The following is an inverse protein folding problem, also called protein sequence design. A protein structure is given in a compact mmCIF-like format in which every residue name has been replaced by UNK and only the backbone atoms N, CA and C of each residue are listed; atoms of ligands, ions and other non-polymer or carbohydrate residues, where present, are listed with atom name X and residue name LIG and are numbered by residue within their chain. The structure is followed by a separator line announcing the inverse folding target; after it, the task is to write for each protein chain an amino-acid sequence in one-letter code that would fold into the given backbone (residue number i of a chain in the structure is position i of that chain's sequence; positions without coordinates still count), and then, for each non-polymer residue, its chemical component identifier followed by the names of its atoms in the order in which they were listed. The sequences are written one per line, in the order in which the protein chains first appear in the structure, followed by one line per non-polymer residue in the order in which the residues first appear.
data_IF_857246448716
#
_entry.id   IF_857246448716
#
_cell.length_a   1.000
_cell.length_b   1.000
_cell.length_c   1.000
_cell.angle_alpha   90.00
_cell.angle_beta   90.00
_cell.angle_gamma   90.00
#
_symmetry.space_group_name_H-M   'P 1'
#
loop_
_entity.id
_entity.type
_entity.pdbx_description
1 polymer ?
#
# COMPACT_ATOMS: atom_id res chain seq x y z
N UNK A 1 -44.20 19.45 -57.24
CA UNK A 1 -43.58 18.07 -58.03
C UNK A 1 -43.47 17.01 -56.97
N UNK A 2 -43.78 16.14 -58.20
CA UNK A 2 -44.20 14.34 -57.76
C UNK A 2 -43.48 13.60 -58.29
N UNK A 3 -42.71 12.84 -57.31
CA UNK A 3 -42.01 11.34 -57.59
C UNK A 3 -40.59 10.60 -57.77
N UNK A 4 -40.69 10.06 -56.85
CA UNK A 4 -39.23 9.20 -57.17
C UNK A 4 -39.05 8.57 -58.33
N UNK A 5 -37.43 7.77 -58.16
CA UNK A 5 -36.99 6.67 -58.81
C UNK A 5 -35.61 6.24 -58.17
N UNK A 6 -35.60 4.77 -57.69
CA UNK A 6 -34.84 4.23 -57.26
C UNK A 6 -33.52 4.04 -57.98
N UNK A 7 -32.29 3.87 -57.34
CA UNK A 7 -31.66 2.49 -57.89
C UNK A 7 -30.07 1.91 -56.64
N UNK A 8 -29.86 0.69 -56.34
CA UNK A 8 -29.38 0.29 -55.26
C UNK A 8 -27.69 0.62 -55.94
N UNK A 9 -26.74 0.02 -55.12
CA UNK A 9 -25.61 -0.56 -54.94
C UNK A 9 -24.69 -1.40 -53.65
N UNK A 10 -25.09 -2.63 -53.29
CA UNK A 10 -24.25 -3.44 -52.41
C UNK A 10 -22.75 -3.43 -52.18
N UNK A 11 -22.26 -3.19 -51.13
CA UNK A 11 -21.01 -4.15 -51.12
C UNK A 11 -20.82 -4.20 -49.31
N UNK A 12 -21.46 -5.48 -48.89
CA UNK A 12 -21.20 -6.47 -47.44
C UNK A 12 -19.63 -6.64 -47.88
N UNK A 13 -19.17 -6.69 -47.54
CA UNK A 13 -17.55 -7.73 -47.20
C UNK A 13 -18.09 -8.22 -45.90
N UNK A 14 -18.75 -9.01 -45.53
CA UNK A 14 -18.99 -10.52 -44.59
C UNK A 14 -17.23 -11.31 -44.82
N UNK A 15 -16.26 -10.53 -43.86
CA UNK A 15 -14.84 -11.63 -43.74
C UNK A 15 -15.44 -12.30 -42.78
N UNK A 16 -15.84 -13.48 -42.55
CA UNK A 16 -15.66 -14.52 -41.58
C UNK A 16 -14.34 -14.89 -41.41
N UNK A 17 -13.73 -14.11 -40.33
CA UNK A 17 -12.55 -14.97 -39.43
C UNK A 17 -13.28 -15.87 -38.61
N UNK A 18 -13.23 -17.14 -38.94
CA UNK A 18 -13.44 -18.14 -37.69
C UNK A 18 -12.13 -18.32 -37.67
N UNK A 19 -11.25 -17.63 -36.76
CA UNK A 19 -10.17 -18.39 -36.01
C UNK A 19 -10.35 -18.60 -34.71
N UNK A 20 -10.54 -20.53 -34.19
CA UNK A 20 -10.77 -20.83 -33.14
C UNK A 20 -9.21 -20.98 -32.36
N UNK A 21 -9.34 -21.11 -31.34
CA UNK A 21 -8.31 -21.45 -30.20
C UNK A 21 -7.50 -20.08 -29.86
N UNK A 22 -7.11 -19.74 -28.88
CA UNK A 22 -7.70 -20.25 -27.35
C UNK A 22 -8.19 -19.60 -26.39
N UNK A 23 -9.62 -20.47 -25.44
CA UNK A 23 -9.68 -19.84 -24.47
C UNK A 23 -8.90 -19.66 -23.73
N UNK A 24 -8.54 -18.47 -23.32
CA UNK A 24 -8.11 -17.94 -22.50
C UNK A 24 -8.99 -17.85 -21.13
N UNK A 25 -9.02 -19.20 -20.42
CA UNK A 25 -9.85 -19.09 -19.31
C UNK A 25 -9.04 -18.04 -18.05
N UNK A 26 -10.15 -16.60 -19.00
CA UNK A 26 -9.86 -15.37 -17.64
C UNK A 26 -10.70 -15.92 -16.65
N UNK A 27 -9.97 -16.05 -15.74
CA UNK A 27 -9.67 -16.19 -14.51
C UNK A 27 -10.54 -14.92 -13.95
N UNK A 28 -11.62 -15.10 -13.24
CA UNK A 28 -12.59 -13.89 -13.02
C UNK A 28 -12.30 -14.16 -11.31
N UNK A 29 -10.95 -12.64 -11.22
CA UNK A 29 -10.42 -12.66 -10.18
C UNK A 29 -11.50 -11.83 -9.51
N UNK A 30 -12.15 -12.67 -8.50
CA UNK A 30 -12.81 -11.80 -7.32
C UNK A 30 -12.08 -10.57 -6.33
N UNK A 31 -12.03 -9.39 -6.57
CA UNK A 31 -11.03 -8.57 -6.05
C UNK A 31 -12.37 -7.76 -4.85
N UNK A 32 -12.01 -7.76 -3.91
CA UNK A 32 -12.14 -7.22 -2.57
C UNK A 32 -11.56 -5.99 -2.07
N UNK A 33 -11.90 -5.66 -1.03
CA UNK A 33 -11.76 -4.21 -0.47
C UNK A 33 -11.34 -4.54 1.10
N UNK A 34 -10.18 -3.56 1.36
CA UNK A 34 -10.03 -4.01 3.10
C UNK A 34 -9.25 -2.18 3.11
N UNK A 35 -8.79 -2.22 4.93
CA UNK A 35 -8.43 -0.86 5.02
C UNK A 35 -7.29 -1.44 5.62
N UNK A 36 -6.15 -0.78 5.45
CA UNK A 36 -4.86 -0.89 6.76
C UNK A 36 -4.92 0.57 7.46
N UNK A 37 -5.66 0.22 8.56
CA UNK A 37 -6.32 1.42 9.29
C UNK A 37 -5.34 2.78 9.50
N UNK A 38 -5.52 3.99 8.78
CA UNK A 38 -4.80 5.51 8.78
C UNK A 38 -4.00 5.05 8.55
N UNK A 39 -3.40 4.69 7.70
CA UNK A 39 -1.64 4.62 6.88
C UNK A 39 -2.29 4.98 5.15
N UNK A 40 -1.53 5.78 4.88
CA UNK A 40 -1.80 6.46 3.15
C UNK A 40 -0.16 5.92 2.78
N UNK A 41 -0.25 5.67 1.36
CA UNK A 41 0.77 5.61 0.95
C UNK A 41 1.84 4.48 0.91
N UNK A 42 1.01 3.14 1.48
CA UNK A 42 1.72 2.02 1.71
C UNK A 42 1.85 1.30 0.54
N UNK A 43 2.74 0.92 -0.35
CA UNK A 43 2.49 -0.01 -1.62
C UNK A 43 2.31 -1.60 -1.25
N UNK A 44 1.66 -2.19 -1.93
CA UNK A 44 0.82 -3.71 -1.51
C UNK A 44 0.98 -4.27 -3.16
N UNK A 45 1.12 -6.16 -2.76
CA UNK A 45 0.83 -7.02 -3.60
C UNK A 45 -0.07 -7.80 -2.65
N UNK A 46 -1.49 -8.30 -3.56
CA UNK A 46 -2.05 -8.82 -2.85
C UNK A 46 -2.68 -10.11 -3.87
N UNK A 47 -1.42 -10.76 -4.40
CA UNK A 47 -2.26 -11.68 -5.25
C UNK A 47 -2.00 -11.18 -6.73
N UNK A 48 -3.49 -11.68 -7.46
CA UNK A 48 -3.58 -11.11 -9.11
C UNK A 48 -3.92 -9.80 -8.80
N UNK A 49 -4.90 -9.44 -7.84
CA UNK A 49 -5.05 -8.01 -7.78
C UNK A 49 -4.60 -7.41 -8.30
N UNK A 50 -4.96 -6.09 -8.67
CA UNK A 50 -4.27 -4.93 -8.99
C UNK A 50 -3.09 -4.16 -8.10
N UNK A 51 -1.89 -4.69 -8.00
CA UNK A 51 -1.20 -3.77 -7.35
C UNK A 51 -0.96 -2.25 -7.25
N UNK A 52 -0.89 -1.74 -5.94
CA UNK A 52 -1.19 0.10 -5.55
C UNK A 52 -0.34 0.52 -4.54
N UNK A 53 -0.87 1.46 -4.15
CA UNK A 53 -0.66 1.90 -2.79
C UNK A 53 -1.63 2.15 -1.60
N UNK A 54 -1.79 2.45 -1.03
CA UNK A 54 -2.95 2.31 0.04
C UNK A 54 -3.70 4.21 -0.12
N UNK A 55 -4.70 3.62 -0.15
CA UNK A 55 -5.56 5.72 -0.31
C UNK A 55 -6.03 6.27 1.11
N UNK A 56 -6.51 7.35 1.12
CA UNK A 56 -5.86 8.49 2.08
C UNK A 56 -6.91 7.67 3.14
N UNK A 57 -7.46 7.00 2.80
CA UNK A 57 -8.68 6.03 4.08
C UNK A 57 -7.99 4.70 4.73
N UNK A 58 -6.79 4.64 3.87
CA UNK A 58 -5.86 3.20 4.01
C UNK A 58 -6.42 2.02 3.02
N UNK A 59 -7.57 2.49 2.14
CA UNK A 59 -8.21 1.36 1.41
C UNK A 59 -7.36 0.84 0.89
N UNK A 60 -7.13 -0.63 0.77
CA UNK A 60 -6.59 -1.46 -0.63
C UNK A 60 -7.39 -2.26 -1.15
N UNK A 61 -6.93 -3.04 -2.42
CA UNK A 61 -7.70 -3.92 -3.34
C UNK A 61 -7.06 -5.52 -3.11
N UNK A 62 -7.63 -6.52 -2.97
CA UNK A 62 -6.79 -8.01 -2.87
C UNK A 62 -7.77 -8.76 -3.49
N UNK A 63 -7.55 -10.05 -3.66
CA UNK A 63 -7.83 -11.29 -4.30
C UNK A 63 -8.48 -12.19 -3.58
N UNK A 64 -10.05 -11.97 -3.33
CA UNK A 64 -10.07 -13.50 -2.40
C UNK A 64 -9.19 -14.56 -2.23
N UNK A 65 -8.83 -15.17 -1.31
CA UNK A 65 -8.45 -16.32 -1.15
C UNK A 65 -6.97 -16.24 -0.74
N UNK A 66 -6.07 -14.99 -1.65
CA UNK A 66 -4.85 -14.56 -1.46
C UNK A 66 -4.79 -13.47 0.19
N UNK A 67 -3.00 -13.99 0.25
CA UNK A 67 -2.91 -12.87 1.30
C UNK A 67 -1.95 -11.45 0.48
N UNK A 68 -1.77 -10.69 1.24
CA UNK A 68 -1.23 -9.58 1.07
C UNK A 68 0.23 -9.19 1.79
N UNK A 69 0.92 -8.85 0.71
CA UNK A 69 2.34 -7.96 0.92
C UNK A 69 2.67 -6.79 1.52
N UNK A 70 2.57 -6.21 2.14
CA UNK A 70 2.85 -4.60 2.08
C UNK A 70 4.36 -3.82 2.04
N UNK A 71 4.82 -3.09 1.58
CA UNK A 71 6.32 -2.38 1.08
C UNK A 71 6.04 -1.15 1.35
N UNK A 72 7.26 -0.52 1.76
CA UNK A 72 7.38 1.11 1.52
C UNK A 72 9.35 1.16 1.03
N UNK A 73 9.03 1.25 -0.38
CA UNK A 73 9.95 0.93 -1.48
C UNK A 73 10.30 -0.39 -1.47
N UNK A 74 11.72 -0.62 -1.18
CA UNK A 74 12.26 -1.76 -1.18
C UNK A 74 12.23 -2.89 0.25
N UNK A 75 11.39 -1.66 1.21
CA UNK A 75 11.34 -2.59 2.69
C UNK A 75 9.75 -3.40 2.68
N UNK A 76 10.06 -4.58 3.04
CA UNK A 76 8.71 -5.41 3.37
C UNK A 76 8.33 -4.65 4.83
N UNK A 77 7.22 -4.26 4.93
CA UNK A 77 6.70 -4.27 6.00
C UNK A 77 5.71 -5.18 6.51
N UNK A 78 5.22 -6.31 5.96
CA UNK A 78 4.37 -6.89 6.72
C UNK A 78 3.77 -7.77 5.66
N UNK A 79 3.76 -8.99 5.69
CA UNK A 79 2.82 -10.40 4.94
C UNK A 79 1.55 -10.40 5.94
N UNK A 80 0.30 -10.47 5.36
CA UNK A 80 -1.09 -10.63 6.52
C UNK A 80 -1.66 -11.94 5.14
N UNK A 81 -1.79 -12.63 6.37
CA UNK A 81 -2.32 -13.96 6.00
C UNK A 81 -3.72 -14.03 5.12
N UNK A 82 -4.27 -14.44 4.13
CA UNK A 82 -5.44 -14.53 3.32
C UNK A 82 -6.86 -14.96 4.80
N UNK A 83 -6.34 -15.30 5.31
CA UNK A 83 -7.42 -16.04 6.45
C UNK A 83 -7.70 -14.50 7.34
N UNK A 84 -6.93 -13.33 7.37
CA UNK A 84 -7.20 -11.93 8.29
C UNK A 84 -7.49 -11.39 7.08
N UNK A 85 -8.39 -11.70 5.81
CA UNK A 85 -8.19 -10.65 5.23
C UNK A 85 -10.16 -11.18 4.70
N UNK A 86 -11.08 -9.83 4.53
CA UNK A 86 -12.40 -10.51 4.15
C UNK A 86 -13.06 -8.77 3.88
N UNK A 87 -13.61 -9.05 2.67
CA UNK A 87 -14.03 -7.96 2.35
C UNK A 87 -14.47 -6.63 3.66
N UNK A 88 -14.66 -5.06 3.50
CA UNK A 88 -14.12 -4.40 4.34
C UNK A 88 -13.49 -4.61 5.45
N UNK A 89 -12.47 -6.01 5.77
CA UNK A 89 -12.06 -6.12 6.61
C UNK A 89 -10.97 -4.54 6.87
N UNK A 90 -10.59 -4.55 8.47
CA UNK A 90 -9.81 -3.54 9.10
C UNK A 90 -8.64 -3.98 9.89
N UNK A 91 -7.51 -3.56 8.96
CA UNK A 91 -6.34 -3.85 9.76
C UNK A 91 -5.73 -2.73 10.37
N UNK A 92 -4.93 -3.13 11.67
CA UNK A 92 -4.37 -2.36 12.71
C UNK A 92 -2.96 -2.86 13.01
N UNK A 93 -1.94 -1.87 13.10
CA UNK A 93 -0.39 -2.25 13.15
C UNK A 93 -0.56 -1.96 14.45
N UNK A 94 0.05 -2.89 15.30
CA UNK A 94 0.03 -2.90 16.84
C UNK A 94 1.30 -3.53 17.17
N UNK A 95 2.19 -3.96 16.29
CA UNK A 95 3.70 -3.99 16.29
C UNK A 95 4.17 -2.39 16.85
N UNK A 96 4.90 -2.36 17.99
CA UNK A 96 5.49 -1.48 18.31
C UNK A 96 6.36 -0.62 16.99
N UNK A 97 7.41 -1.69 17.05
CA UNK A 97 8.67 -1.24 15.68
C UNK A 97 8.02 -0.88 14.49
N UNK A 98 7.38 -1.71 13.72
CA UNK A 98 6.83 -1.14 12.85
C UNK A 98 6.18 0.18 13.10
N UNK A 99 5.13 -0.15 13.90
CA UNK A 99 4.35 1.36 14.00
C UNK A 99 5.13 2.56 14.15
N UNK A 100 6.83 2.56 15.16
CA UNK A 100 7.84 3.52 15.14
C UNK A 100 8.24 4.10 13.77
N UNK A 101 8.10 2.53 12.93
CA UNK A 101 9.15 3.03 11.91
C UNK A 101 7.88 3.90 10.53
N UNK A 102 6.43 3.64 10.92
CA UNK A 102 5.26 3.92 9.84
C UNK A 102 5.28 5.36 10.29
N UNK A 103 5.44 5.95 11.79
CA UNK A 103 5.01 7.33 12.52
C UNK A 103 6.60 8.05 11.29
N UNK A 104 7.54 7.64 11.72
CA UNK A 104 8.97 8.03 11.40
C UNK A 104 9.12 8.50 9.77
N UNK A 105 8.23 7.68 8.76
CA UNK A 105 7.88 8.00 7.77
C UNK A 105 6.53 8.86 7.58
N UNK A 106 5.86 9.47 8.47
CA UNK A 106 4.47 10.14 8.41
C UNK A 106 5.47 11.47 7.96
N UNK A 107 4.82 12.20 6.88
CA UNK A 107 5.31 13.36 6.18
C UNK A 107 5.26 14.57 6.89
N UNK A 108 4.73 14.74 7.74
CA UNK A 108 4.28 15.58 8.33
C UNK A 108 4.43 15.62 10.18
N UNK A 109 4.35 14.44 10.79
CA UNK A 109 5.15 14.16 11.96
C UNK A 109 3.69 13.73 12.46
N UNK A 110 2.28 14.31 12.20
CA UNK A 110 0.99 14.22 13.21
C UNK A 110 0.45 13.11 12.48
N UNK A 111 0.36 11.85 13.68
CA UNK A 111 -0.65 10.74 13.59
C UNK A 111 -1.53 11.27 13.52
N UNK A 112 -2.24 12.04 14.09
CA UNK A 112 -3.64 12.22 14.77
C UNK A 112 -3.98 13.00 13.09
N UNK A 113 -4.16 13.10 12.22
CA UNK A 113 -4.51 13.35 10.72
C UNK A 113 -4.18 12.19 9.98
N UNK A 114 -3.61 11.00 10.56
CA UNK A 114 -2.78 9.70 9.53
C UNK A 114 -1.48 9.50 9.46
N UNK A 115 -0.89 8.38 9.40
CA UNK A 115 0.08 8.58 8.62
C UNK A 115 -0.06 8.26 7.13
N UNK A 116 0.85 9.14 6.70
CA UNK A 116 1.10 9.41 4.71
C UNK A 116 2.35 9.46 4.63
N UNK A 117 2.83 8.27 3.78
CA UNK A 117 4.03 7.88 2.92
C UNK A 117 4.00 8.51 1.68
N UNK A 118 5.04 9.66 1.56
CA UNK A 118 5.25 10.04 0.20
C UNK A 118 5.92 9.33 -0.69
N UNK A 119 5.27 9.60 -2.57
CA UNK A 119 6.36 8.51 -2.63
C UNK A 119 7.83 8.80 -3.00
N UNK A 120 8.41 10.04 -2.20
CA UNK A 120 9.68 10.10 -2.36
C UNK A 120 10.39 9.70 -0.94
N UNK A 121 9.56 9.24 -0.17
CA UNK A 121 10.28 8.84 0.94
C UNK A 121 10.35 7.38 0.70
N UNK A 122 9.47 6.55 -0.22
CA UNK A 122 9.25 4.98 -0.99
C UNK A 122 10.93 5.42 -1.89
N UNK A 123 10.81 6.38 -2.60
CA UNK A 123 12.37 6.44 -3.88
C UNK A 123 13.33 6.38 -3.17
N UNK A 124 13.69 7.02 -1.69
CA UNK A 124 14.64 6.63 -1.20
C UNK A 124 15.12 5.72 -0.65
N UNK A 125 13.84 5.00 -0.21
CA UNK A 125 14.20 3.72 0.76
C UNK A 125 14.50 2.79 -0.54
N UNK A 126 13.84 2.89 -1.81
CA UNK A 126 14.30 1.93 -2.59
C UNK A 126 15.97 2.39 -3.44
N UNK A 127 16.10 3.30 -3.30
CA UNK A 127 17.41 3.96 -3.83
C UNK A 127 18.66 3.36 -2.91
N UNK A 128 18.05 3.59 -1.54
CA UNK A 128 19.32 2.91 -0.50
C UNK A 128 19.48 1.61 -0.64
N UNK A 129 18.71 0.67 -1.04
CA UNK A 129 18.99 -0.56 -1.50
C UNK A 129 19.81 -0.96 -2.62
N UNK A 130 19.89 0.08 -3.80
CA UNK A 130 20.51 0.10 -4.81
C UNK A 130 22.04 0.20 -4.49
N UNK A 131 21.82 1.04 -3.17
CA UNK A 131 23.32 1.56 -3.08
C UNK A 131 24.68 0.86 -1.97
N UNK A 132 23.89 -0.97 -1.76
CA UNK A 132 24.65 -1.49 -1.03
C UNK A 132 25.96 -1.91 -0.97
N UNK A 133 26.92 -0.86 -1.26
CA UNK A 133 27.98 -1.24 -1.00
C UNK A 133 29.00 -0.08 -0.82
N UNK A 134 28.74 1.10 -0.46
CA UNK A 134 29.81 2.32 -0.29
C UNK A 134 29.73 3.28 0.54
N UNK A 135 28.57 4.23 0.48
CA UNK A 135 28.54 5.61 1.27
C UNK A 135 27.47 6.27 2.35
N UNK A 136 26.51 4.90 2.62
CA UNK A 136 25.06 5.21 3.52
C UNK A 136 25.00 4.14 4.28
N UNK A 137 25.15 4.10 5.31
CA UNK A 137 25.34 3.08 6.94
C UNK A 137 23.74 2.32 6.82
N UNK A 138 24.28 1.08 6.40
CA UNK A 138 23.28 -0.06 6.45
C UNK A 138 21.75 -0.14 7.31
N UNK A 139 21.28 0.87 6.78
CA UNK A 139 19.98 1.34 7.80
C UNK A 139 18.49 0.61 7.07
N UNK A 140 18.95 -0.05 5.61
CA UNK A 140 18.00 -1.33 5.45
C UNK A 140 18.28 -2.21 4.63
N UNK A 141 19.12 -3.15 5.84
CA UNK A 141 19.58 -4.43 5.56
C UNK A 141 18.51 -5.22 6.27
N UNK A 142 18.13 -6.40 5.73
CA UNK A 142 16.77 -7.41 6.10
C UNK A 142 16.94 -7.24 7.87
N UNK A 143 18.21 -6.86 8.58
CA UNK A 143 18.44 -6.83 10.23
C UNK A 143 18.45 -5.96 11.03
N UNK A 144 17.31 -4.62 10.79
CA UNK A 144 17.33 -2.99 10.83
C UNK A 144 16.84 -3.66 12.09
N UNK A 145 17.63 -3.22 13.52
CA UNK A 145 16.93 -3.29 14.68
C UNK A 145 16.13 -1.75 14.89
N UNK A 146 14.48 -1.40 14.74
CA UNK A 146 13.90 -0.21 15.05
C UNK A 146 14.43 0.15 16.62
N UNK A 147 15.00 1.10 16.42
CA UNK A 147 14.89 1.85 17.88
C UNK A 147 14.98 3.05 17.66
N UNK A 148 15.06 4.02 18.91
CA UNK A 148 14.75 5.35 18.59
C UNK A 148 16.38 6.38 17.67
N UNK A 149 17.52 5.08 18.09
CA UNK A 149 18.60 6.00 17.42
C UNK A 149 18.57 5.80 16.16
N UNK A 150 17.78 4.61 15.50
CA UNK A 150 17.87 4.11 14.56
C UNK A 150 17.12 5.12 13.48
N UNK A 151 15.45 5.61 14.12
CA UNK A 151 14.64 6.30 13.84
C UNK A 151 15.39 7.79 13.69
N UNK A 152 15.69 8.08 15.04
CA UNK A 152 16.57 9.70 14.61
C UNK A 152 17.67 9.83 13.32
N UNK A 153 17.95 8.61 13.29
CA UNK A 153 19.19 8.64 11.82
C UNK A 153 18.34 8.82 10.56
N UNK A 154 17.23 7.55 10.30
CA UNK A 154 16.68 7.82 9.29
C UNK A 154 15.65 9.07 8.90
N UNK A 155 15.10 9.83 9.78
CA UNK A 155 14.62 11.04 10.21
C UNK A 155 15.82 12.04 9.36
N UNK A 156 16.76 12.18 10.22
CA UNK A 156 17.88 13.30 9.10
C UNK A 156 18.10 12.76 7.92
N UNK A 157 18.37 11.45 7.41
CA UNK A 157 18.16 11.34 6.08
C UNK A 157 17.13 11.39 5.51
N UNK A 158 16.41 10.83 6.07
CA UNK A 158 15.19 11.84 4.71
C UNK A 158 14.42 13.03 4.75
N UNK A 159 14.70 13.97 5.70
CA UNK A 159 14.86 15.70 6.10
C UNK A 159 15.54 16.39 5.08
N UNK A 160 16.55 15.45 4.57
CA UNK A 160 17.75 16.00 3.76
C UNK A 160 17.36 15.44 2.17
N UNK A 161 16.99 14.16 1.89
CA UNK A 161 16.97 13.81 0.80
C UNK A 161 15.63 13.72 0.27
N UNK A 162 14.76 13.14 0.77
CA UNK A 162 12.93 13.11 0.86
C UNK A 162 12.25 14.28 0.70
N UNK A 163 11.93 15.25 -1.03
CA UNK A 163 11.21 15.97 -1.03
C UNK A 163 10.00 16.69 -0.70
N UNK A 164 9.80 17.29 -0.15
CA UNK A 164 8.11 17.03 0.67
C UNK A 164 7.89 16.72 1.72
N UNK A 165 9.09 16.35 2.55
CA UNK A 165 9.28 15.35 3.97
C UNK A 165 9.21 16.54 4.86
N UNK A 166 8.24 16.71 5.93
CA UNK A 166 8.40 17.51 7.15
C UNK A 166 8.24 16.83 8.36
N UNK A 167 8.38 15.82 8.24
CA UNK A 167 8.43 14.72 9.54
C UNK A 167 8.87 15.04 10.18
N UNK A 168 9.29 14.07 12.05
CA UNK A 168 9.75 13.89 12.60
C UNK A 168 9.76 12.12 12.84
N UNK A 169 11.12 11.68 13.92
CA UNK A 169 11.18 10.65 14.12
C UNK A 169 10.22 10.14 15.24
N UNK A 170 9.70 9.06 15.02
CA UNK A 170 8.82 8.67 16.37
C UNK A 170 9.40 7.40 17.62
N UNK A 171 9.71 7.80 18.61
CA UNK A 171 10.08 7.05 19.92
C UNK A 171 9.15 6.11 19.94
N UNK A 172 9.82 4.62 20.39
CA UNK A 172 9.38 3.94 20.94
C UNK A 172 7.59 3.81 21.86
N UNK A 173 8.36 4.73 22.88
CA UNK A 173 7.13 5.28 23.76
C UNK A 173 5.95 5.91 22.98
N UNK A 174 6.15 6.60 22.11
CA UNK A 174 5.31 7.67 21.30
C UNK A 174 4.50 6.72 19.79
N UNK A 175 5.10 5.81 19.77
CA UNK A 175 4.43 4.58 18.89
C UNK A 175 3.26 3.83 19.46
N UNK A 176 3.93 3.04 20.90
CA UNK A 176 3.14 2.73 21.67
C UNK A 176 1.87 3.31 22.16
N UNK A 177 2.01 4.46 22.38
CA UNK A 177 0.59 5.62 22.79
C UNK A 177 -0.11 5.72 21.89
N UNK A 178 0.75 5.75 20.75
CA UNK A 178 -0.65 6.16 19.85
C UNK A 178 -1.35 4.40 19.34
N UNK A 179 -0.62 3.43 19.35
CA UNK A 179 -1.48 1.91 19.24
C UNK A 179 -2.51 2.30 19.89
N UNK A 180 -2.07 2.21 21.71
CA UNK A 180 -2.84 2.14 22.57
C UNK A 180 -4.30 3.52 22.10
N UNK A 181 -3.79 3.99 22.03
CA UNK A 181 -5.23 4.95 21.35
C UNK A 181 -5.97 4.87 20.33
N UNK A 182 -5.57 4.16 19.24
CA UNK A 182 -6.29 4.05 17.98
C UNK A 182 -7.21 2.13 18.81
N UNK A 183 -6.53 1.59 19.43
CA UNK A 183 -7.40 1.08 19.80
C UNK A 183 -8.14 0.53 20.61
N UNK A 184 -8.08 1.34 22.15
CA UNK A 184 -8.88 2.06 22.90
C UNK A 184 -10.23 2.82 21.99
N UNK A 185 -9.39 3.70 20.84
CA UNK A 185 -10.93 3.99 19.98
C UNK A 185 -11.90 3.68 19.09
N UNK A 186 -11.12 2.24 18.92
CA UNK A 186 -11.96 1.24 18.09
C UNK A 186 -12.95 0.62 18.79
N UNK A 187 -12.60 -0.28 19.72
CA UNK A 187 -13.01 -0.72 20.88
C UNK A 187 -14.11 0.39 21.25
N UNK A 188 -13.96 1.52 21.80
CA UNK A 188 -15.00 1.98 22.47
C UNK A 188 -16.12 2.19 21.07
N UNK A 189 -15.43 2.30 19.69
CA UNK A 189 -16.76 2.42 18.51
C UNK A 189 -17.21 1.08 18.24
N UNK A 190 -16.88 0.22 19.06
CA UNK A 190 -17.44 -1.27 18.50
C UNK A 190 -16.83 -1.58 16.79
N UNK A 191 -15.46 -0.99 16.45
CA UNK A 191 -15.71 -1.33 15.32
C UNK A 191 -14.58 -2.44 15.33
N UNK A 192 -15.49 -3.88 14.61
CA UNK A 192 -14.32 -5.08 14.45
C UNK A 192 -13.35 -4.99 13.74
N UNK A 193 -12.07 -4.95 14.04
CA UNK A 193 -10.70 -5.18 13.58
C UNK A 193 -9.59 -6.39 13.90
N UNK A 194 -8.30 -6.46 13.42
CA UNK A 194 -7.48 -7.15 13.40
C UNK A 194 -6.36 -6.56 13.35
N UNK A 195 -5.50 -7.14 14.52
CA UNK A 195 -4.21 -6.33 15.03
C UNK A 195 -3.25 -7.20 14.10
N UNK A 196 -2.40 -6.35 13.65
CA UNK A 196 -1.17 -7.17 12.91
C UNK A 196 -0.24 -7.07 14.13
N UNK A 197 0.78 -7.88 14.77
CA UNK A 197 1.14 -8.20 15.89
C UNK A 197 2.86 -8.40 15.55
#
# INVERSE_FOLDING_TARGET
MKTLYTLSLLSLMVLAGCSSLAGDDEKDIQTLNARYYNIEGVEYDCGDAPKGTTGSDGTFSFEEGEGCTFYVGSKELRKVSYRDLSDGAILVETNDETMQFLQTLDNDGNVDTGIKILSSVSDYLETQKQIDDFLIPSFISENVTINDATMATLYGALAVAASGYDGEYATSDEAREYINRIVANLQQKQIDFIELR
#
